data_IF_337034074057
#
_entry.id   IF_337034074057
#
_cell.length_a   1.000
_cell.length_b   1.000
_cell.length_c   1.000
_cell.angle_alpha   90.00
_cell.angle_beta   90.00
_cell.angle_gamma   90.00
#
_symmetry.space_group_name_H-M   'P 1'
#
loop_
_entity.id
_entity.type
_entity.pdbx_description
1 polymer ?
#
# COMPACT_ATOMS: atom_id res chain seq x y z
N UNK A 1 -11.92 -17.31 -5.79
CA UNK A 1 -12.14 -16.03 -5.06
C UNK A 1 -10.84 -14.95 -4.95
N UNK A 2 -10.71 -13.72 -4.96
CA UNK A 2 -9.51 -12.94 -5.11
C UNK A 2 -9.29 -12.43 -3.81
N UNK A 3 -8.01 -12.47 -3.61
CA UNK A 3 -7.36 -12.13 -2.67
C UNK A 3 -6.58 -10.82 -2.67
N UNK A 4 -7.16 -9.86 -3.27
CA UNK A 4 -6.55 -8.52 -3.70
C UNK A 4 -6.13 -7.10 -2.81
N UNK A 5 -6.99 -7.16 -1.33
CA UNK A 5 -7.18 -5.97 -1.00
C UNK A 5 -7.17 -6.27 0.28
N UNK A 6 -6.58 -5.47 1.72
CA UNK A 6 -6.88 -5.98 2.63
C UNK A 6 -8.13 -5.68 2.86
N UNK A 7 -8.76 -5.73 4.52
CA UNK A 7 -9.44 -6.06 5.16
C UNK A 7 -10.22 -4.78 4.81
N UNK A 8 -11.93 -4.99 3.44
CA UNK A 8 -12.11 -3.93 2.99
C UNK A 8 -13.46 -2.90 3.80
N UNK A 9 -12.97 -3.21 5.14
CA UNK A 9 -14.24 -2.41 6.18
C UNK A 9 -13.58 -1.56 7.33
N UNK A 10 -12.29 -1.52 7.19
CA UNK A 10 -11.65 -0.70 7.92
C UNK A 10 -11.74 0.80 7.87
N UNK A 11 -12.09 1.86 9.16
CA UNK A 11 -12.12 3.16 9.45
C UNK A 11 -11.32 3.90 9.22
N UNK A 12 -9.34 3.33 9.30
CA UNK A 12 -8.68 4.15 9.14
C UNK A 12 -7.81 3.88 7.68
N UNK A 13 -7.49 5.85 8.28
CA UNK A 13 -7.05 6.27 6.79
C UNK A 13 -5.94 6.30 6.66
N UNK A 14 -4.66 5.25 7.48
CA UNK A 14 -3.11 4.73 8.32
C UNK A 14 -3.00 3.61 8.07
N UNK A 15 -1.40 2.80 7.35
CA UNK A 15 -1.14 2.05 7.35
C UNK A 15 0.08 2.12 8.58
N UNK A 16 0.21 0.51 9.13
CA UNK A 16 1.28 0.63 9.83
C UNK A 16 2.41 0.79 9.30
N UNK A 17 3.55 1.40 10.33
CA UNK A 17 5.06 2.00 9.97
C UNK A 17 5.63 0.64 9.22
N UNK A 18 5.51 -0.84 10.21
CA UNK A 18 5.93 -2.13 10.03
C UNK A 18 5.53 -2.46 8.00
N UNK A 19 4.41 -2.51 7.46
CA UNK A 19 4.07 -2.58 6.23
C UNK A 19 4.39 -2.05 5.50
N UNK A 20 5.65 -0.61 5.92
CA UNK A 20 6.42 0.06 4.87
C UNK A 20 7.16 -0.66 4.18
N UNK A 21 7.75 -1.96 4.28
CA UNK A 21 8.64 -2.60 4.04
C UNK A 21 8.28 -4.13 3.07
N UNK A 22 6.58 -4.20 2.93
CA UNK A 22 5.77 -4.61 1.95
C UNK A 22 5.84 -3.82 0.20
N UNK A 23 6.06 -2.61 0.27
CA UNK A 23 6.02 -1.75 -0.95
C UNK A 23 6.47 -1.82 -2.36
N UNK A 24 7.41 -2.86 -2.10
CA UNK A 24 7.84 -3.45 -3.57
C UNK A 24 6.81 -4.39 -3.78
N UNK A 25 7.03 -5.11 -3.21
CA UNK A 25 6.36 -6.19 -3.26
C UNK A 25 4.40 -6.25 -3.71
N UNK A 26 4.15 -4.83 -3.03
CA UNK A 26 2.89 -4.28 -3.81
C UNK A 26 2.96 -3.76 -5.13
N UNK A 27 3.60 -3.15 -5.11
CA UNK A 27 3.88 -2.10 -6.24
C UNK A 27 4.04 -3.43 -7.54
N UNK A 28 4.64 -4.16 -7.06
CA UNK A 28 5.43 -5.52 -8.65
C UNK A 28 4.00 -6.27 -8.68
N UNK A 29 3.19 -6.39 -7.30
CA UNK A 29 1.75 -7.29 -7.98
C UNK A 29 0.79 -6.00 -8.69
N UNK A 30 0.51 -4.81 -8.07
CA UNK A 30 -0.14 -3.84 -9.10
C UNK A 30 0.52 -3.97 -10.32
N UNK A 31 1.56 -3.84 -10.81
CA UNK A 31 2.53 -3.81 -12.08
C UNK A 31 1.53 -5.59 -13.07
N UNK A 32 2.09 -6.79 -12.44
CA UNK A 32 1.76 -7.90 -12.85
C UNK A 32 0.44 -7.69 -12.77
N UNK A 33 -0.77 -7.15 -12.23
CA UNK A 33 -2.76 -7.04 -12.57
C UNK A 33 -2.68 -6.01 -13.71
N UNK A 34 -1.87 -4.94 -13.41
CA UNK A 34 -2.06 -4.13 -15.20
C UNK A 34 -0.75 -3.55 -15.25
N UNK A 35 -0.77 -4.02 -16.13
CA UNK A 35 0.75 -3.49 -17.42
C UNK A 35 0.44 -2.20 -17.29
N UNK A 36 -0.43 -1.23 -17.87
CA UNK A 36 -0.57 -0.46 -18.41
C UNK A 36 0.26 0.57 -16.92
N UNK A 37 0.09 0.42 -15.98
CA UNK A 37 0.71 1.18 -14.59
C UNK A 37 2.50 0.93 -15.09
N UNK A 38 3.10 0.70 -15.97
CA UNK A 38 4.27 1.20 -16.48
C UNK A 38 5.16 2.23 -16.55
N UNK A 39 4.61 3.03 -16.95
CA UNK A 39 4.87 4.51 -17.50
C UNK A 39 5.30 4.93 -15.69
N UNK A 40 4.10 4.98 -15.04
CA UNK A 40 3.61 5.83 -13.60
C UNK A 40 4.67 5.05 -12.83
N UNK A 41 4.99 3.41 -12.89
CA UNK A 41 6.22 2.75 -12.09
C UNK A 41 7.51 3.35 -11.83
N UNK A 42 7.65 4.21 -13.05
CA UNK A 42 9.22 4.55 -13.03
C UNK A 42 9.60 5.82 -12.57
N UNK A 43 8.44 6.29 -11.93
CA UNK A 43 8.33 7.94 -11.55
C UNK A 43 8.26 7.67 -10.26
N UNK A 44 8.03 7.02 -9.56
CA UNK A 44 7.77 6.94 -8.08
C UNK A 44 8.91 6.62 -6.82
N UNK A 45 8.67 7.86 -6.35
CA UNK A 45 9.52 7.32 -4.84
C UNK A 45 9.24 6.52 -4.13
N UNK A 46 9.96 4.91 -4.35
CA UNK A 46 9.17 4.02 -3.96
C UNK A 46 10.20 3.59 -2.19
N UNK A 47 10.64 4.85 -1.78
CA UNK A 47 11.55 5.27 -0.55
C UNK A 47 10.28 6.69 0.36
N UNK A 48 9.28 7.36 -0.29
CA UNK A 48 8.42 8.03 0.28
C UNK A 48 7.77 7.58 1.48
N UNK A 49 8.14 8.12 2.70
CA UNK A 49 7.25 7.59 3.66
C UNK A 49 6.60 9.11 4.00
N UNK A 50 5.26 9.14 3.64
CA UNK A 50 4.68 10.29 3.62
C UNK A 50 3.46 9.71 5.33
N UNK A 51 2.24 11.04 5.13
CA UNK A 51 1.86 10.76 6.78
C UNK A 51 0.94 9.38 6.57
N UNK A 52 0.60 9.18 5.84
CA UNK A 52 0.25 7.61 6.14
C UNK A 52 0.30 6.35 6.54
N UNK A 53 2.00 6.66 6.52
CA UNK A 53 2.63 5.70 7.36
C UNK A 53 2.54 6.01 8.73
N UNK A 54 1.52 5.55 9.79
CA UNK A 54 1.52 6.14 11.16
C UNK A 54 0.91 5.14 12.42
N UNK A 55 1.78 4.73 13.05
CA UNK A 55 1.15 3.04 14.03
C UNK A 55 0.33 3.89 14.94
N UNK A 56 0.44 5.03 15.75
CA UNK A 56 -0.05 6.09 16.69
C UNK A 56 -1.63 6.71 15.91
N UNK A 57 -1.80 6.12 14.99
CA UNK A 57 -3.27 6.55 14.31
C UNK A 57 -3.81 5.00 13.62
N UNK A 58 -3.36 4.01 13.65
CA UNK A 58 -4.14 2.75 13.19
C UNK A 58 -4.65 2.61 14.23
N UNK A 59 -6.65 2.06 14.11
CA UNK A 59 -7.32 1.23 14.74
C UNK A 59 -7.15 -0.19 14.14
N UNK A 60 -8.05 -0.59 15.12
CA UNK A 60 -8.53 -1.80 15.43
C UNK A 60 -8.22 -2.73 13.61
N UNK A 61 -8.63 -1.89 12.24
CA UNK A 61 -8.06 -2.23 11.27
C UNK A 61 -7.00 -1.30 10.60
N UNK A 62 -6.61 -1.28 9.40
CA UNK A 62 -5.98 -0.04 8.86
C UNK A 62 -6.43 -0.16 7.54
N UNK A 63 -5.65 1.18 6.92
CA UNK A 63 -6.03 1.41 5.39
C UNK A 63 -5.51 0.32 4.16
#
# INVERSE_FOLDING_TARGET
>A
THKATTYPRSDSGYLPESMFAEVPTVLDSLLKTDPSLRSIMGQLDRSQRSRAWNDGKVTAHHG
#
